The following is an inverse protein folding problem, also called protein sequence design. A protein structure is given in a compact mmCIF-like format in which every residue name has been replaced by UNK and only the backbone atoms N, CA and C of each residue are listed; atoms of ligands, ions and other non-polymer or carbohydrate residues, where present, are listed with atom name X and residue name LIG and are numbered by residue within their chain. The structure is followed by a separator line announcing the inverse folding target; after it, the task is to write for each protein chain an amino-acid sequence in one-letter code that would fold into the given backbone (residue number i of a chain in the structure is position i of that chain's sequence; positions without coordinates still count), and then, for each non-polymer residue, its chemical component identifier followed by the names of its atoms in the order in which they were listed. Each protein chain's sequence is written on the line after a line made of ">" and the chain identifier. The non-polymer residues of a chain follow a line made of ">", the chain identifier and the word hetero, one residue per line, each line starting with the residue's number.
data_IF_995147703261
#
_entry.id   IF_995147703261
#
_cell.length_a   1.000
_cell.length_b   1.000
_cell.length_c   1.000
_cell.angle_alpha   90.00
_cell.angle_beta   90.00
_cell.angle_gamma   90.00
#
_symmetry.space_group_name_H-M   'P 1'
#
loop_
_entity.id
_entity.type
_entity.pdbx_description
1 polymer ?
#
# COMPACT_ATOMS: atom_id res chain seq x y z
N UNK A 1 -5.71 6.60 15.16
CA UNK A 1 -6.64 7.59 14.85
C UNK A 1 -5.57 8.10 12.97
N UNK A 2 -6.63 8.99 12.27
CA UNK A 2 -6.04 9.21 10.99
C UNK A 2 -6.06 11.13 11.39
N UNK A 3 -5.22 11.86 11.31
CA UNK A 3 -5.76 12.92 11.29
C UNK A 3 -5.38 13.96 10.03
N UNK A 4 -6.71 14.59 9.22
CA UNK A 4 -6.27 15.07 8.10
C UNK A 4 -6.27 16.85 8.10
N UNK A 5 -5.09 17.71 7.90
CA UNK A 5 -5.39 19.20 8.03
C UNK A 5 -5.98 19.44 6.82
N UNK A 6 -6.91 20.54 6.32
CA UNK A 6 -7.11 21.16 5.33
C UNK A 6 -6.56 22.51 5.25
N UNK A 7 -5.70 22.96 4.14
CA UNK A 7 -5.87 24.48 3.93
C UNK A 7 -5.55 25.28 2.55
N UNK A 8 -6.45 26.06 2.69
CA UNK A 8 -6.36 26.63 0.85
C UNK A 8 -5.54 28.02 1.38
N UNK A 9 -4.85 27.92 0.14
CA UNK A 9 -3.97 29.25 -0.24
C UNK A 9 -5.13 30.33 -0.97
N UNK A 10 -5.49 31.53 -0.54
CA UNK A 10 -6.43 31.99 -1.57
C UNK A 10 -5.21 33.00 -2.26
N UNK A 11 -5.85 33.49 -3.39
CA UNK A 11 -4.88 34.60 -3.57
C UNK A 11 -6.10 35.79 -3.39
N UNK A 12 -7.34 35.79 -2.84
CA UNK A 12 -8.29 37.16 -3.22
C UNK A 12 -9.31 36.40 -1.61
N UNK A 13 -9.82 35.30 -1.51
CA UNK A 13 -11.10 34.83 -0.53
C UNK A 13 -10.44 34.46 0.84
N UNK A 14 -10.84 34.65 1.82
CA UNK A 14 -11.16 34.13 2.99
C UNK A 14 -12.02 32.88 3.45
N UNK A 15 -11.80 31.31 3.51
CA UNK A 15 -13.25 30.44 3.99
C UNK A 15 -13.39 31.12 5.16
N UNK A 16 -14.78 30.51 5.06
CA UNK A 16 -16.05 30.38 6.59
C UNK A 16 -15.75 28.97 6.65
N UNK A 17 -15.34 28.77 8.01
CA UNK A 17 -14.81 27.51 8.75
C UNK A 17 -16.31 27.37 9.73
N UNK A 18 -17.34 26.21 9.52
CA UNK A 18 -17.57 25.41 10.61
C UNK A 18 -17.59 24.28 10.80
N UNK A 19 -17.33 23.87 12.35
CA UNK A 19 -17.32 22.36 12.72
C UNK A 19 -18.31 21.67 13.31
N UNK A 20 -18.99 20.53 12.93
CA UNK A 20 -19.54 19.37 13.27
C UNK A 20 -18.66 18.57 14.33
N UNK A 21 -19.61 17.77 14.33
CA UNK A 21 -18.96 16.28 14.73
C UNK A 21 -18.53 15.91 13.86
N UNK A 22 -17.51 14.87 13.91
CA UNK A 22 -16.66 14.18 12.59
C UNK A 22 -16.45 15.04 11.39
N UNK A 23 -16.89 16.61 11.39
CA UNK A 23 -16.76 17.20 10.04
C UNK A 23 -16.12 18.78 10.09
N UNK A 24 -15.50 19.18 9.44
CA UNK A 24 -14.90 20.14 9.36
C UNK A 24 -15.21 20.90 7.87
N UNK A 25 -15.74 21.92 7.92
CA UNK A 25 -16.34 22.44 6.02
C UNK A 25 -15.94 23.92 5.86
N UNK A 26 -15.06 24.38 5.07
CA UNK A 26 -14.48 25.15 4.29
C UNK A 26 -15.43 25.94 3.36
N UNK A 27 -16.33 27.14 3.59
CA UNK A 27 -16.87 27.79 2.62
C UNK A 27 -16.77 28.67 1.97
N UNK A 28 -16.79 28.91 0.61
CA UNK A 28 -15.89 30.25 -0.18
C UNK A 28 -16.63 30.43 -1.53
N UNK A 29 -17.04 32.21 -1.36
CA UNK A 29 -17.66 32.53 -1.87
C UNK A 29 -17.28 33.69 -3.20
N UNK A 30 -16.97 33.49 -4.85
CA UNK A 30 -16.00 33.75 -5.76
C UNK A 30 -17.55 34.63 -6.16
N UNK A 31 -17.57 35.44 -7.06
CA UNK A 31 -18.07 36.03 -7.77
C UNK A 31 -17.51 36.27 -9.33
N UNK A 32 -18.25 36.10 -10.12
CA UNK A 32 -17.55 35.88 -11.55
C UNK A 32 -18.07 36.36 -13.06
N UNK A 33 -17.63 37.82 -13.66
CA UNK A 33 -17.99 37.95 -14.72
C UNK A 33 -18.31 37.12 -15.86
N UNK A 34 -18.82 37.41 -16.84
CA UNK A 34 -18.88 36.63 -18.26
C UNK A 34 -17.66 36.36 -18.86
N UNK A 35 -17.38 35.29 -19.16
CA UNK A 35 -15.91 34.67 -19.45
C UNK A 35 -14.70 34.59 -18.07
N UNK A 36 -14.54 35.08 -17.14
CA UNK A 36 -14.23 35.21 -16.08
C UNK A 36 -13.74 32.86 -15.84
N UNK A 37 -12.95 33.18 -14.87
CA UNK A 37 -12.73 31.70 -14.43
C UNK A 37 -11.79 31.75 -13.34
N UNK A 38 -12.00 31.16 -11.91
CA UNK A 38 -11.53 30.53 -10.92
C UNK A 38 -10.89 28.95 -10.98
N UNK A 39 -10.25 28.83 -10.09
CA UNK A 39 -9.61 27.82 -9.55
C UNK A 39 -9.16 27.42 -8.28
N UNK A 40 -9.22 26.58 -7.72
CA UNK A 40 -9.11 26.03 -5.83
C UNK A 40 -8.45 25.00 -5.96
N UNK A 41 -7.08 25.37 -5.02
CA UNK A 41 -5.96 24.36 -5.22
C UNK A 41 -6.67 23.51 -3.65
N UNK A 42 -7.14 22.72 -3.44
CA UNK A 42 -6.75 21.84 -1.92
C UNK A 42 -5.90 20.90 -1.62
N UNK A 43 -4.92 21.36 -0.83
CA UNK A 43 -3.91 20.56 0.16
C UNK A 43 -4.47 19.82 1.02
N UNK A 44 -3.90 18.18 1.33
CA UNK A 44 -4.45 17.77 2.26
C UNK A 44 -3.16 16.72 2.74
N UNK A 45 -3.16 16.90 3.61
CA UNK A 45 -1.68 16.11 4.14
C UNK A 45 -2.74 14.93 5.19
N UNK A 46 -2.29 13.96 5.07
CA UNK A 46 -3.08 12.74 6.21
C UNK A 46 -1.25 12.09 6.70
N UNK A 47 -1.87 11.87 7.96
CA UNK A 47 -0.75 11.33 9.35
C UNK A 47 -1.84 10.34 9.53
N UNK A 48 -0.97 9.10 10.29
CA UNK A 48 -1.07 7.91 11.29
C UNK A 48 -0.61 7.95 12.81
N UNK A 49 -1.52 7.13 13.13
CA UNK A 49 -0.76 6.69 14.84
C UNK A 49 0.41 5.86 14.28
N UNK A 50 0.34 5.13 13.29
CA UNK A 50 1.91 4.30 13.00
C UNK A 50 2.77 4.71 12.71
N UNK A 51 3.23 6.54 12.25
CA UNK A 51 4.62 7.01 11.96
C UNK A 51 4.34 7.95 13.11
N UNK A 52 3.31 8.74 13.68
CA UNK A 52 3.21 9.81 14.30
C UNK A 52 2.84 9.13 15.73
N UNK A 53 2.89 9.70 16.94
CA UNK A 53 2.26 9.47 17.66
C UNK A 53 0.88 10.23 18.45
N UNK A 54 -0.23 9.89 18.33
CA UNK A 54 -1.50 10.84 18.99
C UNK A 54 -1.12 11.82 18.94
N UNK A 55 -0.56 12.26 20.48
CA UNK A 55 0.02 13.72 20.84
C UNK A 55 0.95 14.62 20.08
N UNK A 56 1.35 14.07 18.95
CA UNK A 56 2.45 14.46 17.98
C UNK A 56 1.80 15.16 16.64
N UNK A 57 0.38 14.62 16.14
CA UNK A 57 0.01 14.66 14.85
C UNK A 57 -0.32 15.97 14.61
N UNK A 58 -0.76 16.87 15.33
CA UNK A 58 -1.19 17.96 14.88
C UNK A 58 0.17 19.19 14.82
N UNK A 59 0.79 18.84 15.93
CA UNK A 59 2.45 19.67 15.65
C UNK A 59 2.99 19.39 14.02
N UNK A 60 3.06 17.66 14.31
CA UNK A 60 3.66 17.32 12.92
C UNK A 60 3.04 18.09 11.49
N UNK A 61 2.06 17.82 11.28
CA UNK A 61 1.01 18.36 10.24
C UNK A 61 1.46 19.92 9.85
N UNK A 62 1.23 20.38 11.10
CA UNK A 62 1.53 21.58 11.16
C UNK A 62 2.93 21.71 10.36
N UNK A 63 4.14 21.70 10.70
CA UNK A 63 5.37 21.38 10.21
C UNK A 63 5.57 21.08 9.02
N UNK A 64 4.87 19.62 8.07
CA UNK A 64 5.07 19.62 7.70
C UNK A 64 4.55 20.59 6.45
N UNK A 65 3.19 21.21 6.65
CA UNK A 65 2.33 22.51 6.18
C UNK A 65 3.22 23.52 6.07
N UNK A 66 4.29 23.95 7.16
CA UNK A 66 5.52 25.11 6.77
C UNK A 66 6.14 24.57 6.03
N UNK A 67 6.52 23.54 5.93
CA UNK A 67 7.58 23.00 4.72
C UNK A 67 7.26 22.97 3.61
N UNK A 68 6.16 22.20 3.27
CA UNK A 68 5.36 22.22 1.80
C UNK A 68 5.43 23.41 1.00
N UNK A 69 6.44 23.90 0.50
CA UNK A 69 6.44 25.35 -0.62
C UNK A 69 6.08 25.08 -2.04
N UNK A 70 5.74 23.82 -2.72
CA UNK A 70 5.60 23.29 -4.11
C UNK A 70 4.21 23.22 -4.28
N UNK A 71 4.05 23.82 -5.47
CA UNK A 71 2.98 24.33 -5.94
C UNK A 71 2.48 23.43 -6.42
N UNK A 72 0.60 23.17 -6.79
CA UNK A 72 -0.51 21.87 -7.89
C UNK A 72 0.78 21.88 -8.85
N UNK A 73 1.11 22.73 -9.59
CA UNK A 73 2.02 22.10 -11.47
C UNK A 73 3.19 21.50 -11.15
N UNK A 74 4.05 22.30 -10.29
CA UNK A 74 5.24 21.62 -9.43
C UNK A 74 5.07 20.02 -8.97
N UNK A 75 4.05 20.25 -7.65
CA UNK A 75 3.25 18.47 -7.37
C UNK A 75 3.24 17.67 -8.38
N UNK A 76 2.21 17.81 -9.64
CA UNK A 76 2.01 17.19 -10.66
C UNK A 76 2.96 16.60 -11.23
N UNK A 77 3.97 17.48 -11.40
CA UNK A 77 5.35 17.17 -12.50
C UNK A 77 6.00 16.27 -11.79
N UNK A 78 6.25 16.41 -10.26
CA UNK A 78 6.75 15.19 -9.68
C UNK A 78 6.21 13.98 -9.44
N UNK A 79 5.24 14.13 -9.38
CA UNK A 79 4.24 13.09 -9.70
C UNK A 79 4.23 11.63 -10.78
N UNK A 80 4.05 12.97 -12.06
CA UNK A 80 4.53 12.15 -13.14
C UNK A 80 5.68 11.85 -13.78
N UNK A 81 6.45 12.75 -12.96
CA UNK A 81 8.07 11.63 -13.10
C UNK A 81 8.51 10.69 -12.27
N UNK A 82 8.43 10.74 -11.14
CA UNK A 82 7.99 9.19 -10.38
C UNK A 82 7.21 8.21 -10.87
N UNK A 83 6.11 8.55 -11.32
CA UNK A 83 5.69 7.24 -12.43
C UNK A 83 6.66 6.89 -13.89
N UNK A 84 6.86 7.92 -14.81
CA UNK A 84 7.66 7.76 -15.52
C UNK A 84 8.99 6.54 -15.86
N UNK A 85 9.65 6.84 -14.21
CA UNK A 85 10.74 5.94 -13.65
C UNK A 85 10.12 4.51 -13.59
N UNK A 86 9.00 4.51 -13.03
CA UNK A 86 8.22 2.90 -12.55
C UNK A 86 7.47 2.33 -14.01
N UNK A 87 7.48 3.34 -15.35
CA UNK A 87 7.04 2.99 -16.34
C UNK A 87 8.29 2.42 -17.18
N UNK A 88 9.51 2.89 -17.05
CA UNK A 88 10.75 2.60 -17.71
C UNK A 88 11.28 1.02 -17.18
N UNK A 89 10.66 0.83 -16.03
CA UNK A 89 11.64 -0.66 -15.61
C UNK A 89 10.54 -1.52 -15.71
N UNK A 90 8.70 -1.22 -15.93
CA UNK A 90 7.80 -1.77 -16.01
C UNK A 90 6.98 -2.35 -16.53
N UNK A 91 7.46 -1.46 -17.96
CA UNK A 91 6.27 -0.80 -19.27
C UNK A 91 6.04 -2.53 -19.68
N UNK A 92 4.74 -2.59 -20.62
CA UNK A 92 4.55 -3.56 -21.67
C UNK A 92 4.59 -3.29 -22.50
N UNK A 93 5.02 -3.50 -23.47
CA UNK A 93 4.63 -2.81 -24.90
C UNK A 93 3.76 -3.98 -25.94
N UNK A 94 2.24 -3.75 -26.41
CA UNK A 94 1.50 -4.70 -26.83
C UNK A 94 0.96 -4.15 -28.50
N UNK A 95 1.69 -4.29 -29.66
CA UNK A 95 1.18 -3.58 -30.59
C UNK A 95 0.38 -4.19 -31.15
N UNK A 96 -0.34 -3.40 -32.20
CA UNK A 96 -1.63 -4.01 -32.68
C UNK A 96 -2.78 -4.37 -31.80
N UNK A 97 -3.09 -4.48 -30.80
CA UNK A 97 -4.12 -4.82 -29.98
C UNK A 97 -4.28 -3.24 -28.59
N UNK A 98 -4.93 -2.01 -29.02
CA UNK A 98 -5.08 -1.38 -28.40
C UNK A 98 -5.84 -1.41 -27.00
N UNK A 99 -6.97 -2.25 -26.89
CA UNK A 99 -7.51 -2.80 -25.64
C UNK A 99 -6.61 -4.30 -24.60
N UNK A 100 -5.35 -4.53 -25.56
CA UNK A 100 -4.92 -5.34 -24.93
C UNK A 100 -3.64 -4.24 -24.00
N UNK A 101 -3.39 -3.31 -24.82
CA UNK A 101 -2.09 -2.46 -23.97
C UNK A 101 -2.76 -1.53 -23.06
N UNK A 102 -4.04 -0.97 -23.26
CA UNK A 102 -4.77 -0.24 -22.17
C UNK A 102 -4.86 -1.49 -20.51
N UNK A 103 -5.29 -2.50 -21.42
CA UNK A 103 -5.37 -3.55 -20.13
C UNK A 103 -4.52 -3.65 -19.30
N UNK A 104 -2.92 -4.16 -20.03
CA UNK A 104 -1.63 -4.45 -19.21
C UNK A 104 -1.73 -3.04 -18.57
N UNK A 105 -1.77 -1.93 -18.64
CA UNK A 105 -1.01 -0.63 -18.08
C UNK A 105 -1.74 -0.61 -16.95
N UNK A 106 -3.37 -0.38 -17.44
CA UNK A 106 -4.24 -0.53 -16.15
C UNK A 106 -3.74 -1.09 -14.94
N UNK A 107 -3.62 -2.71 -15.21
CA UNK A 107 -3.19 -3.92 -14.05
C UNK A 107 -1.97 -3.18 -13.39
N UNK A 108 -0.93 -2.91 -13.84
CA UNK A 108 0.41 -2.47 -13.52
C UNK A 108 0.43 -1.21 -12.26
N UNK A 109 -0.83 -0.19 -13.52
CA UNK A 109 -1.01 1.09 -12.67
C UNK A 109 -1.53 0.56 -11.46
N UNK A 110 -2.48 0.04 -11.92
CA UNK A 110 -3.35 0.00 -10.03
C UNK A 110 -2.64 -1.33 -9.20
N UNK A 111 -1.78 -2.12 -9.48
CA UNK A 111 -1.01 -2.98 -8.71
C UNK A 111 0.32 -1.89 -7.96
N UNK A 112 0.84 -1.06 -8.61
CA UNK A 112 1.78 -0.25 -7.98
C UNK A 112 1.53 1.21 -7.32
N UNK A 113 -0.05 1.24 -7.88
CA UNK A 113 -0.54 2.49 -6.80
C UNK A 113 -1.28 1.79 -5.46
N UNK A 114 -1.23 0.47 -5.58
CA UNK A 114 -1.13 -0.43 -4.30
C UNK A 114 -0.48 -0.49 -3.37
N UNK A 115 0.97 -1.16 -4.14
CA UNK A 115 1.77 -1.17 -3.21
C UNK A 115 3.48 -1.14 -4.12
N UNK A 116 3.92 -0.61 -3.92
CA UNK A 116 5.57 -0.87 -4.38
C UNK A 116 6.45 -0.57 -3.44
N UNK A 117 6.60 -1.05 -2.41
CA UNK A 117 7.40 -1.80 -1.57
C UNK A 117 8.25 -0.30 -0.61
N UNK A 118 7.48 0.69 -0.96
CA UNK A 118 7.97 1.79 0.14
C UNK A 118 7.87 1.80 1.68
N UNK A 119 6.99 0.73 1.76
CA UNK A 119 6.37 0.65 3.22
C UNK A 119 6.89 -1.30 3.72
N UNK A 120 7.82 -1.32 4.23
CA UNK A 120 7.76 -2.69 4.45
C UNK A 120 7.02 -3.44 5.87
N UNK A 121 6.24 -2.83 6.28
CA UNK A 121 5.06 -2.87 7.38
C UNK A 121 3.77 -3.19 6.80
N UNK A 122 3.96 -2.74 5.56
CA UNK A 122 2.53 -3.04 4.44
C UNK A 122 2.30 -4.58 3.45
N UNK A 123 1.21 -4.75 3.28
CA UNK A 123 1.24 -5.73 2.21
C UNK A 123 0.05 -5.68 1.05
N UNK A 124 -0.09 -6.62 0.44
CA UNK A 124 -1.10 -5.98 -1.18
C UNK A 124 -2.71 -6.95 -0.43
N UNK A 125 -3.66 -5.99 0.01
CA UNK A 125 -4.83 -6.69 -0.17
C UNK A 125 -5.62 -6.78 -1.32
N UNK A 126 -6.25 -8.29 -1.21
CA UNK A 126 -6.88 -8.29 -2.78
C UNK A 126 -7.87 -7.74 -3.38
N UNK A 127 -8.53 -6.41 -2.92
CA UNK A 127 -8.73 -5.22 -3.46
C UNK A 127 -8.29 -3.76 -3.48
N UNK A 128 -6.56 -3.65 -3.11
CA UNK A 128 -6.28 -2.59 -2.85
C UNK A 128 -6.98 -1.70 -1.89
N UNK A 129 -6.66 -0.53 -2.36
CA UNK A 129 -7.66 1.02 -1.80
C UNK A 129 -8.72 0.92 -2.37
N UNK A 130 -9.48 -0.15 -2.79
CA UNK A 130 -11.05 -0.22 -4.04
C UNK A 130 -11.88 -0.22 -3.66
N UNK A 131 -12.02 -0.86 -2.31
CA UNK A 131 -13.52 -0.98 -1.60
C UNK A 131 -13.43 -1.96 -0.55
N UNK A 132 -14.56 -3.04 -0.01
CA UNK A 132 -14.21 -3.10 1.49
C UNK A 132 -14.29 -5.00 1.22
N UNK A 133 -14.79 -5.18 0.71
CA UNK A 133 -14.46 -6.78 0.25
C UNK A 133 -13.09 -7.71 0.61
N UNK A 134 -13.14 -8.51 1.19
CA UNK A 134 -11.65 -8.57 2.46
C UNK A 134 -10.72 -7.86 2.88
N UNK A 135 -11.15 -6.99 3.03
CA UNK A 135 -11.01 -6.36 3.84
C UNK A 135 -9.83 -5.01 3.91
N UNK A 136 -8.97 -5.37 2.70
CA UNK A 136 -7.82 -4.91 2.28
C UNK A 136 -6.27 -5.86 3.21
N UNK A 137 -6.85 -6.98 4.03
CA UNK A 137 -5.54 -7.49 4.21
C UNK A 137 -5.21 -8.62 3.40
N UNK A 138 -3.50 -9.07 4.52
CA UNK A 138 -2.71 -9.83 3.31
C UNK A 138 -3.44 -11.34 3.39
N UNK A 139 -3.64 -12.26 2.00
CA UNK A 139 -3.32 -13.15 1.94
C UNK A 139 -2.33 -13.78 1.09
N UNK A 140 -2.69 -14.98 0.63
CA UNK A 140 -1.69 -15.94 -0.20
C UNK A 140 -1.40 -15.62 -1.38
N UNK A 141 -2.35 -14.37 -1.83
CA UNK A 141 -2.40 -14.27 -3.31
C UNK A 141 -0.93 -13.31 -3.38
N UNK A 142 -0.46 -12.94 -2.05
CA UNK A 142 0.63 -11.66 -2.66
C UNK A 142 1.77 -12.99 -2.75
N UNK A 143 2.19 -13.82 -2.34
CA UNK A 143 2.96 -15.10 -2.07
C UNK A 143 3.24 -15.50 -3.81
N UNK A 144 1.70 -15.95 -4.02
CA UNK A 144 1.40 -16.53 -5.32
C UNK A 144 1.22 -16.21 -6.60
N UNK A 145 1.42 -15.08 -6.50
CA UNK A 145 0.85 -13.70 -7.84
C UNK A 145 1.37 -12.87 -7.75
N UNK A 146 1.34 -11.73 -6.74
CA UNK A 146 2.34 -10.65 -6.82
C UNK A 146 3.77 -11.05 -6.69
N UNK A 147 4.32 -12.01 -6.00
CA UNK A 147 5.94 -12.23 -5.68
C UNK A 147 6.59 -12.08 -7.28
N UNK A 148 6.08 -13.17 -8.03
CA UNK A 148 6.40 -13.40 -9.34
C UNK A 148 6.66 -11.42 -10.00
N UNK A 149 5.59 -11.11 -10.36
CA UNK A 149 5.36 -10.00 -10.90
C UNK A 149 6.52 -8.84 -10.37
N UNK A 150 6.75 -8.92 -9.13
CA UNK A 150 7.77 -7.56 -8.69
C UNK A 150 8.99 -8.02 -8.89
N UNK A 151 9.37 -9.65 -8.92
CA UNK A 151 10.67 -10.00 -9.15
C UNK A 151 10.86 -9.43 -10.31
N UNK A 152 10.19 -9.60 -11.22
CA UNK A 152 10.42 -9.53 -12.70
C UNK A 152 10.78 -8.05 -13.20
N UNK A 153 9.34 -6.94 -12.29
CA UNK A 153 9.16 -5.20 -12.74
C UNK A 153 9.14 -4.63 -11.94
N UNK A 154 10.31 -5.04 -10.98
CA UNK A 154 10.64 -4.01 -9.27
C UNK A 154 11.95 -4.00 -9.57
N UNK A 155 12.26 -3.65 -8.29
CA UNK A 155 13.36 -3.57 -7.53
C UNK A 155 13.48 -5.01 -6.55
N UNK A 156 14.57 -6.00 -6.36
CA UNK A 156 14.53 -6.60 -5.69
C UNK A 156 14.23 -6.71 -4.12
N UNK A 157 14.40 -5.44 -3.72
CA UNK A 157 14.05 -5.17 -2.31
C UNK A 157 12.34 -4.73 -1.96
N UNK A 158 11.43 -4.47 -3.20
CA UNK A 158 10.44 -4.91 -2.85
C UNK A 158 9.75 -6.21 -2.70
N UNK A 159 10.27 -6.83 -3.33
CA UNK A 159 9.69 -8.58 -3.23
C UNK A 159 10.41 -8.80 -1.36
N UNK A 160 11.53 -8.56 -1.21
CA UNK A 160 12.49 -8.55 0.01
C UNK A 160 11.53 -8.84 1.71
N UNK A 161 11.01 -6.81 1.02
CA UNK A 161 10.10 -6.25 2.08
C UNK A 161 8.80 -6.91 2.21
N UNK A 162 8.18 -8.24 1.06
CA UNK A 162 7.02 -8.97 1.00
C UNK A 162 7.75 -10.09 2.22
N UNK A 163 8.62 -10.61 1.59
CA UNK A 163 9.03 -11.76 2.61
C UNK A 163 9.24 -11.83 3.83
N UNK A 164 9.92 -10.58 4.09
CA UNK A 164 10.52 -9.83 5.80
C UNK A 164 9.25 -9.65 6.46
N UNK A 165 8.21 -9.31 5.68
CA UNK A 165 6.74 -8.88 6.35
C UNK A 165 6.54 -10.49 6.97
N UNK A 166 6.52 -11.58 6.13
CA UNK A 166 6.06 -12.89 6.69
C UNK A 166 6.88 -13.38 7.77
N UNK A 167 7.87 -13.24 7.56
CA UNK A 167 8.70 -13.51 8.60
C UNK A 167 8.62 -12.78 10.31
N UNK A 168 8.80 -11.66 9.94
CA UNK A 168 8.23 -10.82 10.98
C UNK A 168 7.09 -11.19 11.97
N UNK A 169 6.27 -12.32 11.30
CA UNK A 169 4.62 -12.72 11.68
C UNK A 169 5.48 -14.05 12.27
N UNK A 170 5.82 -14.96 11.74
CA UNK A 170 6.48 -16.02 12.27
C UNK A 170 5.84 -16.55 13.88
N UNK A 171 5.88 -15.87 14.31
CA UNK A 171 5.83 -15.99 16.03
C UNK A 171 4.03 -16.42 16.07
N UNK A 172 3.37 -15.15 15.37
CA UNK A 172 1.99 -15.50 15.15
C UNK A 172 1.12 -16.39 14.25
N UNK A 173 2.52 -16.72 13.38
CA UNK A 173 1.95 -18.34 12.70
C UNK A 173 2.28 -19.49 13.44
N UNK A 174 3.11 -19.82 14.20
CA UNK A 174 3.02 -20.33 15.08
C UNK A 174 2.10 -20.48 16.41
N UNK A 175 1.88 -19.06 16.93
CA UNK A 175 0.25 -19.02 17.25
C UNK A 175 -0.54 -19.79 16.57
N UNK A 176 -0.93 -19.81 15.67
CA UNK A 176 -1.98 -19.92 14.92
C UNK A 176 -2.25 -21.52 14.53
N UNK A 177 -0.58 -22.48 13.83
CA UNK A 177 -1.18 -23.79 14.35
C UNK A 177 -1.25 -24.48 16.07
N UNK A 178 -0.71 -23.58 16.79
CA UNK A 178 -0.84 -24.43 18.23
C UNK A 178 -2.52 -23.73 18.24
N UNK A 179 -3.50 -23.29 18.12
CA UNK A 179 -4.49 -23.22 18.12
C UNK A 179 -5.52 -24.64 17.49
N UNK A 180 -4.85 -25.06 16.79
CA UNK A 180 -5.29 -26.68 15.63
C UNK A 180 -4.67 -28.02 16.01
N UNK A 181 -3.65 -27.35 17.64
CA UNK A 181 -2.98 -28.94 18.07
C UNK A 181 -2.27 -29.04 17.24
N UNK A 182 -1.45 -28.24 16.26
CA UNK A 182 -0.79 -28.57 15.07
C UNK A 182 0.82 -27.96 15.93
N UNK A 183 2.16 -28.74 15.15
CA UNK A 183 3.80 -27.93 15.52
C UNK A 183 3.85 -26.93 14.48
N UNK A 184 5.16 -26.58 14.32
CA UNK A 184 5.62 -25.40 13.51
C UNK A 184 4.80 -24.50 13.47
N UNK A 185 5.07 -23.56 12.66
CA UNK A 185 4.12 -22.73 11.47
C UNK A 185 2.88 -23.08 10.61
N UNK A 186 1.52 -22.27 11.09
CA UNK A 186 0.51 -22.32 10.20
C UNK A 186 0.23 -20.86 10.00
N UNK A 187 0.75 -20.05 9.15
CA UNK A 187 0.66 -18.78 7.89
C UNK A 187 -0.86 -18.80 8.12
N UNK A 188 -2.09 -17.47 8.34
CA UNK A 188 -3.00 -17.47 8.40
C UNK A 188 -3.78 -16.88 6.96
N UNK A 189 -4.57 -18.21 6.53
CA UNK A 189 -5.61 -17.33 5.22
C UNK A 189 -5.30 -15.76 5.35
N UNK A 190 -6.56 -15.11 6.17
CA UNK A 190 -6.45 -13.55 6.70
C UNK A 190 -5.71 -13.00 7.82
N UNK A 191 -4.80 -11.98 7.58
CA UNK A 191 -4.19 -11.58 8.81
C UNK A 191 -3.73 -9.76 8.78
N UNK A 192 -3.72 -9.16 9.56
CA UNK A 192 -3.08 -7.79 9.64
C UNK A 192 -2.07 -7.80 10.21
N UNK A 193 -2.06 -8.94 11.39
CA UNK A 193 -0.96 -9.04 12.93
C UNK A 193 -0.11 -9.99 12.78
N UNK A 194 -0.15 -11.32 11.24
CA UNK A 194 -0.14 -12.49 11.55
C UNK A 194 -0.95 -13.35 12.21
N UNK A 195 -2.14 -13.51 13.10
CA UNK A 195 -2.90 -14.01 13.81
C UNK A 195 -4.18 -13.92 12.52
N UNK A 196 -4.30 -15.19 12.63
CA UNK A 196 -5.42 -15.67 11.85
C UNK A 196 -7.09 -14.30 12.03
N UNK A 197 -7.31 -14.37 11.28
CA UNK A 197 -9.01 -13.36 10.96
C UNK A 197 -10.06 -14.03 10.15
N UNK A 198 -9.68 -14.91 9.31
CA UNK A 198 -11.47 -15.62 8.85
C UNK A 198 -11.76 -16.53 9.54
N UNK A 199 -12.88 -16.50 9.18
CA UNK A 199 -13.77 -17.26 10.43
C UNK A 199 -14.74 -18.32 9.83
N UNK A 200 -14.67 -19.05 8.37
CA UNK A 200 -15.07 -19.94 7.66
C UNK A 200 -13.80 -21.58 8.44
N UNK A 201 -14.42 -22.62 8.79
CA UNK A 201 -14.05 -23.46 9.16
C UNK A 201 -12.97 -24.32 8.55
N UNK A 202 -13.61 -24.28 6.73
CA UNK A 202 -13.07 -25.25 5.63
C UNK A 202 -12.41 -24.22 5.21
N UNK A 203 -11.70 -22.79 5.11
CA UNK A 203 -10.98 -22.09 4.43
C UNK A 203 -9.77 -21.75 5.52
N UNK A 204 -10.42 -21.55 6.78
CA UNK A 204 -9.52 -21.10 7.78
C UNK A 204 -8.66 -22.64 8.24
N UNK A 205 -9.10 -23.70 7.99
CA UNK A 205 -8.13 -24.58 8.91
C UNK A 205 -7.59 -25.55 7.63
N UNK A 206 -8.47 -25.89 6.58
CA UNK A 206 -8.01 -27.02 5.34
C UNK A 206 -7.05 -26.58 4.67
N UNK A 207 -7.46 -25.05 3.99
CA UNK A 207 -6.93 -24.69 2.77
C UNK A 207 -5.43 -23.74 3.27
N UNK A 208 -4.58 -25.13 3.73
CA UNK A 208 -3.26 -25.26 4.22
C UNK A 208 -2.04 -25.15 3.23
N UNK A 209 -2.56 -24.76 1.88
CA UNK A 209 -1.53 -24.94 0.97
C UNK A 209 -1.09 -23.50 1.04
N UNK A 210 -1.63 -22.50 1.40
CA UNK A 210 -1.18 -21.18 1.52
C UNK A 210 0.35 -21.05 2.18
N UNK A 211 0.83 -22.10 3.02
CA UNK A 211 2.08 -22.78 3.71
C UNK A 211 3.02 -22.67 2.74
N UNK A 212 2.26 -23.35 1.72
CA UNK A 212 3.31 -23.83 0.44
C UNK A 212 3.76 -22.85 -0.33
N UNK A 213 2.89 -22.01 -0.98
CA UNK A 213 3.22 -20.51 -1.48
C UNK A 213 3.92 -19.30 -0.91
N UNK A 214 4.24 -19.83 0.65
CA UNK A 214 4.81 -18.74 1.33
C UNK A 214 6.62 -19.18 1.27
N UNK A 215 6.38 -20.45 1.50
CA UNK A 215 7.84 -21.18 1.45
C UNK A 215 8.09 -21.47 -0.24
N UNK A 216 7.38 -21.64 -1.31
CA UNK A 216 7.71 -21.13 -2.63
C UNK A 216 8.06 -19.78 -2.61
N UNK A 217 7.32 -19.03 -2.05
CA UNK A 217 7.97 -17.60 -3.04
C UNK A 217 9.18 -17.27 -2.13
N UNK A 218 9.57 -17.50 -1.02
CA UNK A 218 11.37 -17.72 -0.61
C UNK A 218 12.66 -18.35 -1.68
N UNK A 219 11.68 -19.49 -1.48
CA UNK A 219 12.46 -20.12 -3.10
C UNK A 219 12.56 -19.49 -4.76
N UNK A 220 11.79 -18.87 -4.84
CA UNK A 220 11.59 -18.26 -6.04
C UNK A 220 12.52 -16.84 -5.57
N UNK A 221 11.91 -16.01 -4.75
CA UNK A 221 13.45 -14.99 -4.43
C UNK A 221 14.64 -15.50 -4.08
N UNK A 222 15.10 -16.26 -3.94
CA UNK A 222 16.38 -17.23 -3.66
C UNK A 222 16.95 -17.07 -5.17
N UNK A 223 15.97 -18.22 -5.87
CA UNK A 223 16.45 -18.80 -7.03
C UNK A 223 16.42 -17.31 -8.24
N UNK A 224 15.62 -16.41 -8.09
CA UNK A 224 15.47 -15.30 -8.95
C UNK A 224 16.42 -14.06 -8.92
N UNK A 225 17.05 -14.34 -7.51
CA UNK A 225 18.07 -12.96 -7.18
C UNK A 225 19.73 -13.66 -7.10
N UNK A 226 19.72 -14.50 -6.21
CA UNK A 226 20.67 -14.83 -5.20
C UNK A 226 21.35 -14.68 -4.06
N UNK A 227 20.35 -13.77 -3.73
CA UNK A 227 20.01 -13.28 -2.54
C UNK A 227 20.30 -14.71 -1.59
N UNK A 228 21.34 -15.39 -1.16
CA UNK A 228 21.82 -16.28 -0.44
C UNK A 228 21.77 -15.76 1.21
N UNK A 229 22.11 -14.39 1.43
CA UNK A 229 22.10 -13.87 2.63
C UNK A 229 20.54 -13.91 3.11
N UNK A 230 20.01 -13.42 2.87
CA UNK A 230 18.50 -13.44 2.97
C UNK A 230 17.78 -14.75 3.14
N UNK A 231 18.01 -15.94 2.57
CA UNK A 231 17.79 -17.07 2.98
C UNK A 231 18.71 -17.71 4.51
N UNK A 232 19.86 -17.29 4.82
CA UNK A 232 20.40 -17.71 6.13
C UNK A 232 19.90 -16.97 6.87
N UNK A 233 19.72 -16.03 7.10
CA UNK A 233 19.64 -14.86 8.23
C UNK A 233 18.16 -14.59 8.47
N UNK A 234 16.97 -14.92 7.27
CA UNK A 234 15.07 -15.48 7.76
C UNK A 234 15.00 -15.98 6.89
N UNK A 235 15.16 -16.82 5.62
CA UNK A 235 14.45 -17.57 4.89
C UNK A 235 14.35 -18.95 5.81
N UNK A 236 15.26 -19.29 5.78
CA UNK A 236 15.73 -20.67 6.62
C UNK A 236 15.04 -20.57 8.17
N UNK A 237 14.55 -19.76 8.86
CA UNK A 237 13.81 -19.87 10.18
C UNK A 237 12.26 -19.79 9.37
N UNK A 238 12.14 -19.47 8.85
CA UNK A 238 10.21 -19.59 7.95
C UNK A 238 10.03 -21.16 7.05
N UNK A 239 11.46 -21.78 6.69
CA UNK A 239 11.30 -23.09 6.12
C UNK A 239 11.13 -24.18 6.61
#
# INVERSE_FOLDING_TARGET
>A
KTLSILRLKPRAVVPTYTQQPLALTAELTVSLNEGETTAITKEVLVVTSRDVPETQQITRVNELFAEMTTLYPEAKAGQAAAWAKRWQLADVVIEGDDEAQQGIRFNLFQLFSTYYGEDDRLNIGPKGFTGEKYGGATYWDTEAYAVPLYLALAKPEVTKNLLKYRHNQLPQAIHNAQQQGLKGALYPMVTFTGVECHNEWEITFEEIHRNGAIAYAIYNYVNYTGDEDYLKDAGLEVL
#
